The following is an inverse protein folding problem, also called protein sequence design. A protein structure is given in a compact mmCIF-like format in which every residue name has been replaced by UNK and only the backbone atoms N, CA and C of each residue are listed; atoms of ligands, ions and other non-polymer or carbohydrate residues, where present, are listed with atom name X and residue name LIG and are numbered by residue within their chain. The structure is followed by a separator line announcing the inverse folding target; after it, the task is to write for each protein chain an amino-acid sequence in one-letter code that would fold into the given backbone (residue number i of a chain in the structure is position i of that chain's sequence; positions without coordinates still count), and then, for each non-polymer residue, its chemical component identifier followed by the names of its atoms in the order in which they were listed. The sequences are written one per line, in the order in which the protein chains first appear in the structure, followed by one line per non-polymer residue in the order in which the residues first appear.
data_IF_379555940548
#
_entry.id   IF_379555940548
#
_cell.length_a   1.000
_cell.length_b   1.000
_cell.length_c   1.000
_cell.angle_alpha   90.00
_cell.angle_beta   90.00
_cell.angle_gamma   90.00
#
_symmetry.space_group_name_H-M   'P 1'
#
loop_
_entity.id
_entity.type
_entity.pdbx_description
1 polymer ?
#
# COMPACT_ATOMS: atom_id res chain seq x y z
N UNK A 1 -34.83 21.33 36.41
CA UNK A 1 -33.75 20.18 36.20
C UNK A 1 -34.01 18.83 36.18
N UNK A 2 -34.29 18.11 35.05
CA UNK A 2 -33.54 17.11 35.03
C UNK A 2 -33.14 17.36 33.47
N UNK A 3 -31.37 16.63 33.16
CA UNK A 3 -31.27 17.13 31.90
C UNK A 3 -31.26 16.74 30.66
N UNK A 4 -31.48 17.43 29.58
CA UNK A 4 -31.46 17.05 28.07
C UNK A 4 -30.01 16.74 27.90
N UNK A 5 -30.17 15.60 27.00
CA UNK A 5 -29.27 14.78 25.73
C UNK A 5 -27.64 15.17 25.79
N UNK A 6 -27.22 14.45 26.19
CA UNK A 6 -26.43 13.92 24.79
C UNK A 6 -25.84 12.47 24.88
N UNK A 7 -26.50 11.25 24.04
CA UNK A 7 -25.49 9.99 23.93
C UNK A 7 -24.85 10.34 23.10
N UNK A 8 -22.90 10.69 23.11
CA UNK A 8 -22.34 10.26 22.00
C UNK A 8 -21.85 9.11 21.83
N UNK A 9 -22.32 8.46 20.65
CA UNK A 9 -21.94 6.93 20.00
C UNK A 9 -20.83 6.87 20.31
N UNK A 10 -20.37 5.50 21.42
CA UNK A 10 -19.57 5.21 21.59
C UNK A 10 -18.85 4.63 20.93
N UNK A 11 -17.31 4.42 20.25
CA UNK A 11 -16.41 4.36 19.12
C UNK A 11 -16.62 2.65 19.64
N UNK A 12 -17.38 2.02 18.33
CA UNK A 12 -17.79 0.67 18.25
C UNK A 12 -16.28 0.14 18.29
N UNK A 13 -15.52 -1.24 18.63
CA UNK A 13 -14.47 -1.35 19.07
C UNK A 13 -14.12 -2.57 17.49
N UNK A 14 -15.10 -2.67 17.20
CA UNK A 14 -14.72 -3.64 16.03
C UNK A 14 -14.46 -3.04 14.96
N UNK A 15 -14.77 -1.67 14.73
CA UNK A 15 -14.24 -0.60 12.94
C UNK A 15 -12.85 -0.48 14.10
N UNK A 16 -12.53 -0.25 14.74
CA UNK A 16 -10.91 0.17 15.43
C UNK A 16 -10.07 -1.28 14.66
N UNK A 17 -10.81 -2.33 15.14
CA UNK A 17 -10.04 -3.56 14.62
C UNK A 17 -10.05 -4.02 13.21
N UNK A 18 -10.85 -3.96 12.22
CA UNK A 18 -10.94 -4.20 11.06
C UNK A 18 -10.12 -2.88 10.07
N UNK A 19 -10.23 -2.02 11.04
CA UNK A 19 -8.99 -0.68 10.14
C UNK A 19 -7.62 -1.00 10.53
N UNK A 20 -7.65 -1.20 11.66
CA UNK A 20 -6.07 -1.86 11.76
C UNK A 20 -5.43 -3.26 11.36
N UNK A 21 -6.37 -4.51 11.16
CA UNK A 21 -6.23 -5.12 10.41
C UNK A 21 -5.88 -4.97 8.76
N UNK A 22 -6.60 -4.20 8.44
CA UNK A 22 -6.94 -3.59 6.82
C UNK A 22 -5.49 -3.05 6.78
N UNK A 23 -5.18 -2.27 7.89
CA UNK A 23 -4.02 -1.26 7.77
C UNK A 23 -2.59 -2.07 7.53
N UNK A 24 -2.55 -3.09 8.77
CA UNK A 24 -1.33 -4.62 8.84
C UNK A 24 -1.48 -4.87 7.79
N UNK A 25 -2.51 -6.21 6.85
CA UNK A 25 -2.48 -6.23 5.54
C UNK A 25 -1.97 -5.42 4.68
N UNK A 26 -2.46 -4.15 4.41
CA UNK A 26 -1.84 -3.16 3.53
C UNK A 26 -0.39 -2.90 3.65
N UNK A 27 0.30 -2.81 4.77
CA UNK A 27 1.61 -2.70 5.31
C UNK A 27 2.61 -4.22 5.05
N UNK A 28 1.90 -5.29 5.17
CA UNK A 28 2.52 -6.33 4.60
C UNK A 28 2.37 -6.38 3.16
N UNK A 29 1.56 -6.17 2.32
CA UNK A 29 1.46 -6.34 1.17
C UNK A 29 2.38 -5.49 0.18
N UNK A 30 2.71 -4.34 1.07
CA UNK A 30 3.15 -3.43 0.52
C UNK A 30 5.05 -3.74 0.59
N UNK A 31 5.16 -4.51 1.98
CA UNK A 31 7.00 -5.17 1.97
C UNK A 31 7.13 -6.42 1.02
N UNK A 32 5.87 -7.33 0.92
CA UNK A 32 5.96 -8.33 -0.44
C UNK A 32 6.08 -8.06 -1.42
N UNK A 33 5.64 -6.56 -1.92
CA UNK A 33 5.66 -5.98 -3.09
C UNK A 33 7.40 -5.34 -3.20
N UNK A 34 7.90 -4.95 -2.61
CA UNK A 34 9.19 -4.45 -2.18
C UNK A 34 9.96 -5.37 -2.89
N UNK A 35 9.99 -6.27 -1.72
CA UNK A 35 10.55 -7.70 -2.13
C UNK A 35 10.36 -8.54 -3.22
N UNK A 36 9.47 -8.93 -3.96
CA UNK A 36 9.13 -9.23 -5.32
C UNK A 36 9.90 -8.09 -6.41
N UNK A 37 10.01 -7.08 -6.29
CA UNK A 37 9.94 -5.92 -7.28
C UNK A 37 11.62 -6.20 -7.27
N UNK A 38 12.47 -6.12 -6.06
CA UNK A 38 13.88 -6.10 -6.04
C UNK A 38 14.60 -7.86 -6.61
N UNK A 39 13.57 -8.94 -6.15
CA UNK A 39 13.98 -10.31 -6.84
C UNK A 39 13.91 -10.18 -8.44
N UNK A 40 12.72 -9.44 -9.04
CA UNK A 40 12.58 -9.17 -10.12
C UNK A 40 13.48 -8.13 -10.84
N UNK A 41 13.79 -7.68 -10.43
CA UNK A 41 15.40 -6.26 -10.48
C UNK A 41 14.82 -5.24 -10.82
N UNK A 42 13.88 -4.91 -10.39
CA UNK A 42 13.11 -3.48 -10.31
C UNK A 42 13.11 -2.68 -8.92
N UNK A 43 13.76 -1.57 -8.78
CA UNK A 43 13.95 -0.41 -8.24
C UNK A 43 12.65 0.00 -7.44
N UNK A 44 12.72 0.18 -6.14
CA UNK A 44 11.61 0.46 -5.43
C UNK A 44 10.66 1.54 -6.14
N UNK A 45 12.06 2.94 -6.54
CA UNK A 45 11.39 4.13 -7.21
C UNK A 45 10.62 3.57 -8.86
N UNK A 46 10.62 2.40 -9.55
CA UNK A 46 9.53 1.55 -10.30
C UNK A 46 8.04 1.46 -10.31
N UNK A 47 7.67 1.98 -8.56
CA UNK A 47 6.63 2.00 -8.25
C UNK A 47 6.07 3.08 -7.19
N UNK A 48 7.01 3.61 -6.99
CA UNK A 48 7.34 5.04 -5.70
C UNK A 48 6.75 6.27 -6.87
N UNK A 49 8.00 6.42 -7.99
CA UNK A 49 7.47 7.67 -9.17
C UNK A 49 6.43 7.08 -9.94
N UNK A 50 5.66 7.94 -10.19
CA UNK A 50 4.70 7.70 -10.86
C UNK A 50 4.54 8.01 -12.46
N UNK A 51 5.97 8.06 -13.14
CA UNK A 51 6.34 8.24 -14.81
C UNK A 51 6.97 7.07 -14.90
N UNK A 52 7.54 5.99 -13.38
CA UNK A 52 8.19 4.55 -13.67
C UNK A 52 7.18 3.53 -13.46
N UNK A 53 6.15 3.33 -13.27
CA UNK A 53 5.29 2.41 -12.55
C UNK A 53 5.68 1.00 -14.05
N UNK A 54 5.08 -0.01 -13.26
CA UNK A 54 4.69 -1.37 -13.83
C UNK A 54 3.99 -1.10 -15.29
N UNK A 55 4.28 -1.61 -16.34
CA UNK A 55 3.74 -1.59 -17.73
C UNK A 55 2.71 -3.32 -17.57
N UNK A 56 1.40 -2.99 -18.28
CA UNK A 56 0.82 -4.55 -18.33
C UNK A 56 1.74 -6.19 -18.58
N UNK A 57 3.00 -5.48 -19.20
CA UNK A 57 3.93 -6.95 -19.49
C UNK A 57 4.43 -7.36 -18.27
N UNK A 58 5.07 -6.28 -17.68
CA UNK A 58 6.00 -6.26 -16.40
C UNK A 58 4.69 -7.19 -15.12
N UNK A 59 3.41 -6.53 -14.87
CA UNK A 59 2.63 -7.19 -14.22
C UNK A 59 2.46 -8.79 -14.43
N UNK A 60 2.16 -8.82 -15.35
CA UNK A 60 2.06 -10.36 -15.72
C UNK A 60 3.15 -11.14 -15.67
N UNK A 61 4.69 -10.73 -16.05
CA UNK A 61 5.53 -11.33 -15.77
C UNK A 61 5.70 -11.99 -14.47
N UNK A 62 5.29 -10.41 -12.91
CA UNK A 62 5.26 -10.52 -11.94
C UNK A 62 4.24 -12.12 -11.15
N UNK A 63 3.43 -11.35 -11.93
CA UNK A 63 2.21 -12.63 -11.51
C UNK A 63 2.39 -13.85 -11.95
N UNK A 64 3.08 -14.19 -13.05
CA UNK A 64 3.44 -15.71 -13.31
C UNK A 64 4.48 -16.18 -12.37
N UNK A 65 5.48 -15.08 -11.59
CA UNK A 65 6.22 -16.11 -11.12
C UNK A 65 6.29 -15.73 -9.64
N UNK A 66 5.21 -15.40 -9.48
CA UNK A 66 4.94 -14.97 -7.61
C UNK A 66 3.10 -14.56 -7.40
N UNK A 67 2.20 -15.96 -7.57
CA UNK A 67 1.49 -15.71 -7.14
C UNK A 67 0.21 -14.97 -6.18
N UNK A 68 1.30 -14.88 -5.19
CA UNK A 68 0.93 -13.73 -4.05
C UNK A 68 0.96 -12.35 -4.02
N UNK A 69 1.23 -12.13 -5.83
CA UNK A 69 1.61 -10.30 -6.27
C UNK A 69 -0.10 -10.25 -6.61
N UNK A 70 -0.86 -10.95 -7.03
CA UNK A 70 -1.94 -10.63 -7.65
C UNK A 70 -3.09 -10.28 -6.09
N UNK A 71 -2.55 -11.08 -5.67
CA UNK A 71 -3.73 -10.56 -3.66
C UNK A 71 -2.67 -9.66 -3.41
N UNK A 72 -1.53 -8.98 -3.53
CA UNK A 72 -0.82 -7.85 -3.11
C UNK A 72 -1.35 -6.27 -3.81
N UNK A 73 -1.39 -6.98 -5.04
CA UNK A 73 -2.15 -5.89 -6.09
C UNK A 73 -3.01 -5.70 -5.44
N UNK A 74 -4.05 -6.61 -5.73
CA UNK A 74 -6.05 -6.50 -5.02
C UNK A 74 -5.73 -5.44 -3.61
N UNK A 75 -5.18 -6.18 -2.64
CA UNK A 75 -5.54 -4.79 -1.44
C UNK A 75 -4.47 -3.74 -1.49
N UNK A 76 -3.45 -3.40 -1.90
CA UNK A 76 -3.14 -2.36 -2.62
C UNK A 76 -3.92 -1.11 -3.03
N UNK A 77 -4.73 -1.69 -4.63
CA UNK A 77 -5.58 -0.63 -5.19
C UNK A 77 -6.89 -0.63 -4.26
N UNK A 78 -7.58 -1.76 -3.26
CA UNK A 78 -8.25 -1.48 -3.09
C UNK A 78 -8.63 -0.96 -1.42
N UNK A 79 -7.29 -0.53 -1.08
CA UNK A 79 -6.94 0.48 -0.02
C UNK A 79 -6.59 2.07 -0.79
N UNK A 80 -6.41 2.19 -1.73
CA UNK A 80 -5.77 3.26 -2.31
C UNK A 80 -4.65 3.58 -2.22
N UNK A 81 -4.00 2.88 -1.81
CA UNK A 81 -2.52 2.89 -1.54
C UNK A 81 -1.41 2.85 -3.23
N UNK A 82 -1.84 2.20 -4.05
CA UNK A 82 -1.90 1.73 -5.50
C UNK A 82 -3.21 2.14 -6.62
N UNK A 83 -2.58 2.21 -7.92
CA UNK A 83 -3.45 2.65 -8.86
C UNK A 83 -2.82 2.38 -10.34
N UNK A 84 -3.66 2.27 -10.89
CA UNK A 84 -2.86 2.84 -12.76
C UNK A 84 -3.36 3.79 -12.99
N UNK A 85 -1.84 4.94 -13.65
CA UNK A 85 -2.24 6.22 -13.98
C UNK A 85 -2.66 6.26 -15.20
N UNK A 86 -2.89 7.37 -15.91
CA UNK A 86 -3.22 7.78 -17.11
C UNK A 86 -2.43 6.66 -18.78
N UNK A 87 -1.35 6.29 -18.32
CA UNK A 87 -0.64 5.51 -19.29
C UNK A 87 -0.39 3.98 -18.78
N UNK A 88 -1.46 3.65 -17.94
CA UNK A 88 -2.21 2.50 -17.84
C UNK A 88 -0.98 1.42 -17.36
N UNK A 89 -0.03 2.39 -16.10
CA UNK A 89 1.02 2.07 -15.28
C UNK A 89 0.85 1.90 -13.78
N UNK A 90 1.00 0.39 -13.38
CA UNK A 90 0.62 0.68 -12.10
C UNK A 90 1.62 1.35 -11.30
N UNK A 91 1.23 2.23 -10.16
CA UNK A 91 2.08 3.11 -9.36
C UNK A 91 1.36 2.95 -8.12
N UNK A 92 2.33 3.45 -7.20
CA UNK A 92 1.79 3.69 -5.78
C UNK A 92 1.26 5.13 -5.74
N UNK A 93 0.00 5.41 -4.89
CA UNK A 93 -0.81 6.69 -4.47
C UNK A 93 0.19 7.23 -3.40
N UNK A 94 0.06 8.89 -3.49
CA UNK A 94 0.75 9.49 -2.09
C UNK A 94 0.31 8.75 -0.78
N UNK A 95 -0.46 7.94 -0.55
CA UNK A 95 -0.60 7.15 0.73
C UNK A 95 0.80 6.05 0.40
N UNK A 96 0.39 5.01 -0.71
CA UNK A 96 1.29 3.92 -0.86
C UNK A 96 2.58 4.74 -0.83
N UNK A 97 2.89 5.36 -0.68
CA UNK A 97 4.68 6.37 -0.57
C UNK A 97 5.05 6.21 0.55
N UNK A 98 3.76 7.30 1.27
CA UNK A 98 4.25 7.67 2.57
C UNK A 98 4.36 6.66 3.83
N UNK A 99 3.66 5.78 3.52
CA UNK A 99 3.40 3.91 3.58
C UNK A 99 5.07 3.38 3.52
N UNK A 100 5.61 3.53 2.31
CA UNK A 100 6.65 2.78 1.88
C UNK A 100 7.99 3.56 2.38
N UNK A 101 7.79 4.90 2.46
CA UNK A 101 8.68 5.89 2.98
C UNK A 101 8.96 5.55 4.98
N UNK A 102 7.59 5.17 5.06
CA UNK A 102 7.49 4.72 6.65
C UNK A 102 7.77 3.28 6.94
N UNK A 103 7.93 2.70 6.59
CA UNK A 103 8.75 1.12 6.33
C UNK A 103 10.02 1.20 5.96
N UNK A 104 10.25 2.40 4.72
CA UNK A 104 11.56 1.65 4.40
C UNK A 104 13.26 2.73 4.15
N UNK A 105 12.20 3.93 4.54
CA UNK A 105 12.93 5.46 4.37
C UNK A 105 13.61 6.00 5.79
N UNK A 106 13.32 5.29 7.27
CA UNK A 106 13.53 5.66 8.13
C UNK A 106 15.10 5.40 8.20
N UNK A 107 15.83 4.34 7.44
CA UNK A 107 17.21 4.59 7.41
C UNK A 107 18.44 4.98 6.77
N UNK A 108 17.31 5.79 5.18
CA UNK A 108 18.11 6.61 4.53
C UNK A 108 18.24 8.23 4.99
N UNK A 109 17.38 8.49 6.28
CA UNK A 109 17.10 9.97 6.65
C UNK A 109 18.32 10.25 7.84
N UNK A 110 18.69 9.25 8.38
CA UNK A 110 20.07 9.36 9.45
C UNK A 110 21.59 9.16 9.03
N UNK A 111 21.79 9.12 8.15
CA UNK A 111 22.96 9.67 6.92
C UNK A 111 22.75 10.80 6.87
N UNK A 112 22.97 11.97 7.88
CA UNK A 112 23.01 13.70 7.48
C UNK A 112 24.10 13.43 8.35
#
# INVERSE_FOLDING_TARGET
MPPELTERPAPLPYRLSTTANVQRSLRQCLSIAAELLYDHGHVLETITLPQRGLAHRELVALSTAAPTWATCQQVMEASEAATFNDYGRFVLTSLGRELMFDMFGQGAADCA
#
